data_IF_722693077998
#
_entry.id   IF_722693077998
#
_cell.length_a   1.000
_cell.length_b   1.000
_cell.length_c   1.000
_cell.angle_alpha   90.00
_cell.angle_beta   90.00
_cell.angle_gamma   90.00
#
_symmetry.space_group_name_H-M   'P 1'
#
loop_
_entity.id
_entity.type
_entity.pdbx_description
1 polymer ?
#
# COMPACT_ATOMS: atom_id res chain seq x y z
N UNK A 1 1.48 -5.89 1.63
CA UNK A 1 0.54 -6.06 0.53
C UNK A 1 1.19 -6.30 -0.48
N UNK A 2 1.54 -7.70 -0.72
CA UNK A 2 2.23 -7.90 -1.84
C UNK A 2 2.29 -9.65 -2.20
N UNK A 3 1.68 -9.97 -3.74
CA UNK A 3 1.89 -10.85 -3.90
C UNK A 3 3.01 -12.28 -3.56
N UNK A 4 3.84 -11.35 -3.01
CA UNK A 4 5.39 -11.97 -2.95
C UNK A 4 6.41 -12.37 -4.47
N UNK A 5 7.34 -12.59 -4.93
CA UNK A 5 8.01 -12.43 -6.30
C UNK A 5 7.35 -13.02 -7.35
N UNK A 6 6.16 -13.03 -7.20
CA UNK A 6 4.91 -13.62 -8.22
C UNK A 6 4.25 -12.32 -9.46
N UNK A 7 4.96 -11.44 -9.17
CA UNK A 7 4.19 -10.37 -10.14
C UNK A 7 4.98 -9.62 -10.93
N UNK A 8 4.56 -10.46 -12.57
CA UNK A 8 5.37 -9.74 -13.72
C UNK A 8 5.74 -8.36 -13.34
N UNK A 9 6.72 -7.58 -13.83
CA UNK A 9 6.70 -6.50 -14.05
C UNK A 9 6.69 -6.22 -15.37
N UNK A 10 6.37 -4.98 -16.11
CA UNK A 10 5.53 -4.28 -17.08
C UNK A 10 6.33 -2.75 -17.24
N UNK A 11 6.72 -2.78 -18.32
CA UNK A 11 7.34 -1.46 -18.90
C UNK A 11 6.72 -0.31 -18.80
N UNK A 12 6.73 0.57 -18.02
CA UNK A 12 5.96 2.18 -18.51
C UNK A 12 5.01 2.21 -17.36
N UNK A 13 4.91 0.70 -16.20
CA UNK A 13 3.90 1.19 -15.05
C UNK A 13 4.82 1.56 -13.87
N UNK A 14 4.01 2.31 -13.31
CA UNK A 14 4.69 2.69 -11.76
C UNK A 14 4.17 1.61 -10.49
N UNK A 15 5.15 1.08 -10.21
CA UNK A 15 4.78 -0.29 -9.03
C UNK A 15 4.94 0.46 -7.46
N UNK A 16 4.17 0.28 -6.54
CA UNK A 16 3.84 0.73 -5.30
C UNK A 16 4.31 -0.38 -4.66
N UNK A 17 5.47 -0.74 -3.78
CA UNK A 17 5.41 -2.15 -2.59
C UNK A 17 5.15 -1.36 -1.52
N UNK A 18 4.30 -1.82 -0.66
CA UNK A 18 4.10 -1.09 0.83
C UNK A 18 3.85 -2.52 1.56
N UNK A 19 5.14 -1.78 2.31
CA UNK A 19 5.86 -3.18 3.65
C UNK A 19 4.48 -2.52 4.50
N UNK A 20 3.50 -3.53 5.28
CA UNK A 20 2.77 -3.16 6.35
C UNK A 20 2.68 -4.56 6.94
N UNK A 21 2.75 -4.37 8.33
CA UNK A 21 2.53 -5.12 9.27
C UNK A 21 1.30 -6.46 9.11
N UNK A 22 1.08 -7.34 8.91
CA UNK A 22 0.25 -8.09 8.77
C UNK A 22 -0.97 -7.95 10.18
N UNK A 23 -2.10 -7.69 9.88
CA UNK A 23 -2.95 -7.58 10.82
C UNK A 23 -3.74 -8.85 11.20
N UNK A 24 -3.50 -9.91 10.15
CA UNK A 24 -4.12 -11.49 10.82
C UNK A 24 -3.56 -11.47 12.12
N UNK A 25 -5.00 -12.35 13.12
CA UNK A 25 -4.29 -12.56 14.23
C UNK A 25 -4.50 -11.33 15.05
N UNK A 26 -4.04 -10.26 14.94
CA UNK A 26 -3.61 -8.69 15.90
C UNK A 26 -5.16 -8.49 16.39
N UNK A 27 -5.05 -7.71 18.04
CA UNK A 27 -5.90 -7.29 18.29
C UNK A 27 -6.21 -5.94 17.24
N UNK A 28 -7.99 -5.34 17.93
CA UNK A 28 -8.03 -4.42 16.92
C UNK A 28 -7.42 -3.18 16.69
N UNK A 29 -6.89 -2.90 17.81
CA UNK A 29 -6.01 -2.17 17.61
C UNK A 29 -4.89 -1.48 16.64
N UNK A 30 -4.14 -2.37 16.59
CA UNK A 30 -3.22 -2.83 15.64
C UNK A 30 -3.65 -2.84 14.46
N UNK A 31 -4.51 -3.77 14.09
CA UNK A 31 -5.37 -3.69 12.72
C UNK A 31 -6.17 -2.02 12.47
N UNK A 32 -6.68 -1.18 13.54
CA UNK A 32 -6.88 0.07 13.04
C UNK A 32 -5.52 0.69 12.93
N UNK A 33 -4.37 0.50 13.48
CA UNK A 33 -3.41 1.59 13.19
C UNK A 33 -2.91 0.90 11.43
N UNK A 34 -2.89 -0.45 11.09
CA UNK A 34 -2.58 -0.53 9.33
C UNK A 34 -3.44 -0.01 8.82
N UNK A 35 -4.67 0.25 8.93
CA UNK A 35 -5.67 1.09 8.28
C UNK A 35 -5.44 2.19 8.32
N UNK A 36 -5.22 2.41 9.47
CA UNK A 36 -4.68 4.24 9.27
C UNK A 36 -3.27 4.59 8.26
N UNK A 37 -2.52 3.49 8.59
CA UNK A 37 -1.02 3.87 7.52
C UNK A 37 -1.64 3.62 6.16
N UNK A 38 -2.56 2.65 5.67
CA UNK A 38 -2.93 2.24 4.24
C UNK A 38 -3.59 3.67 3.96
N UNK A 39 -4.25 4.15 4.74
CA UNK A 39 -5.23 5.39 4.26
C UNK A 39 -4.23 6.78 3.82
N UNK A 40 -3.52 6.82 4.70
CA UNK A 40 -2.49 7.91 4.57
C UNK A 40 -1.86 7.74 2.96
N UNK A 41 -1.20 6.90 3.29
CA UNK A 41 -0.52 6.31 2.20
C UNK A 41 -1.28 6.72 0.56
N UNK A 42 -2.49 6.14 0.45
CA UNK A 42 -3.49 6.47 -0.40
C UNK A 42 -3.75 7.87 -1.14
N UNK A 43 -3.98 8.30 0.37
CA UNK A 43 -4.39 9.95 -0.02
C UNK A 43 -2.65 10.88 -0.90
N UNK A 44 -1.68 10.38 -0.39
CA UNK A 44 -0.86 10.36 -0.51
C UNK A 44 -0.29 10.27 -2.21
N UNK A 45 -0.95 8.84 -2.62
CA UNK A 45 -0.65 8.55 -4.07
C UNK A 45 -1.54 9.41 -4.81
N UNK A 46 -2.61 9.37 -4.41
CA UNK A 46 -3.66 10.21 -5.15
C UNK A 46 -3.46 11.64 -4.93
N UNK A 47 -2.68 12.59 -4.43
CA UNK A 47 -2.23 13.50 -4.53
C UNK A 47 -0.90 13.72 -5.51
N UNK A 48 -0.06 12.22 -5.99
CA UNK A 48 0.89 12.23 -6.48
C UNK A 48 0.92 11.93 -7.72
N UNK A 49 -0.58 11.22 -8.21
CA UNK A 49 -0.71 10.93 -9.56
C UNK A 49 -1.59 12.50 -10.08
N UNK A 50 -2.71 13.09 -9.16
CA UNK A 50 -3.37 14.38 -9.79
C UNK A 50 -1.98 15.34 -9.94
N UNK A 51 -0.33 15.14 -9.20
CA UNK A 51 0.85 16.37 -10.61
C UNK A 51 1.28 15.29 -10.92
N UNK A 52 1.17 14.60 -11.49
CA UNK A 52 2.02 13.84 -12.65
C UNK A 52 0.98 13.85 -13.90
N UNK A 53 -0.29 14.53 -14.10
CA UNK A 53 -1.09 14.34 -15.10
C UNK A 53 -1.06 15.95 -16.00
#
# INVERSE_FOLDING_TARGET
MGCGDACPVFPGKRYEDWKLTDPAGQPIEVVRQVRDEIRSRVVELLASIERDR
#
